data_IF_347758757415
#
_entry.id   IF_347758757415
#
_cell.length_a   1.000
_cell.length_b   1.000
_cell.length_c   1.000
_cell.angle_alpha   90.00
_cell.angle_beta   90.00
_cell.angle_gamma   90.00
#
_symmetry.space_group_name_H-M   'P 1'
#
loop_
_entity.id
_entity.type
_entity.pdbx_description
1 polymer ?
#
# COMPACT_ATOMS: atom_id res chain seq x y z
N UNK A 1 17.78 5.62 -1.44
CA UNK A 1 16.80 6.30 -0.87
C UNK A 1 16.09 7.72 -1.30
N UNK A 2 15.11 8.21 -1.92
CA UNK A 2 14.49 9.34 -1.87
C UNK A 2 14.41 9.96 -0.14
N UNK A 3 14.16 11.29 0.38
CA UNK A 3 13.73 11.80 1.25
C UNK A 3 12.29 12.45 1.00
N UNK A 4 11.90 11.88 -0.13
CA UNK A 4 10.01 12.10 -0.16
C UNK A 4 9.79 10.45 0.37
N UNK A 5 10.31 9.65 -0.19
CA UNK A 5 9.79 8.37 -0.02
C UNK A 5 9.75 7.75 1.48
N UNK A 6 10.48 8.44 2.02
CA UNK A 6 10.88 8.43 3.45
C UNK A 6 9.55 9.18 4.56
N UNK A 7 9.57 10.47 4.10
CA UNK A 7 8.57 11.34 4.37
C UNK A 7 7.10 10.91 3.93
N UNK A 8 6.83 10.22 3.05
CA UNK A 8 5.71 9.61 2.62
C UNK A 8 4.99 8.65 3.48
N UNK A 9 5.97 7.59 4.21
CA UNK A 9 5.81 6.76 4.98
C UNK A 9 5.92 6.99 6.38
N UNK A 10 6.39 8.26 6.51
CA UNK A 10 6.32 8.80 7.70
C UNK A 10 4.60 9.52 8.29
N UNK A 11 4.11 10.04 6.79
CA UNK A 11 3.24 10.50 6.70
C UNK A 11 1.78 9.81 7.22
N UNK A 12 2.09 8.56 6.02
CA UNK A 12 1.27 7.62 6.30
C UNK A 12 0.91 6.71 7.50
N UNK A 13 1.70 6.50 8.58
CA UNK A 13 1.86 6.61 10.00
C UNK A 13 1.30 7.50 10.87
N UNK A 14 1.74 8.89 10.60
CA UNK A 14 0.80 10.27 11.22
C UNK A 14 -0.48 10.08 10.82
N UNK A 15 -1.04 10.03 9.65
CA UNK A 15 -2.22 9.82 9.21
C UNK A 15 -3.33 8.56 9.84
N UNK A 16 -2.30 7.25 9.80
CA UNK A 16 -2.93 6.38 10.19
C UNK A 16 -2.10 5.19 11.19
N UNK A 17 -2.18 5.76 12.81
CA UNK A 17 -1.68 5.65 14.03
C UNK A 17 -1.52 4.14 14.45
N UNK A 18 -2.75 3.25 13.57
CA UNK A 18 -2.92 2.09 13.85
C UNK A 18 -1.59 1.15 13.32
N UNK A 19 -0.90 1.88 12.21
CA UNK A 19 0.24 0.93 11.52
C UNK A 19 2.04 1.94 12.07
N UNK A 20 2.02 2.28 13.57
CA UNK A 20 3.25 2.42 14.20
C UNK A 20 3.57 1.31 14.96
N UNK A 21 2.96 0.36 15.02
CA UNK A 21 3.48 -1.09 15.55
C UNK A 21 4.00 -1.95 14.42
N UNK A 22 3.48 -1.87 13.20
CA UNK A 22 4.16 -2.03 11.47
C UNK A 22 5.44 -1.22 11.44
N UNK A 23 5.42 0.18 11.71
CA UNK A 23 6.99 0.98 11.14
C UNK A 23 7.52 0.55 12.44
N UNK A 24 7.22 0.29 13.81
CA UNK A 24 8.53 0.02 14.71
C UNK A 24 9.07 -1.16 14.50
N UNK A 25 8.09 -2.24 14.29
CA UNK A 25 8.52 -3.49 13.88
C UNK A 25 9.82 -3.64 12.78
N UNK A 26 9.26 -2.57 11.67
CA UNK A 26 9.98 -3.01 10.57
C UNK A 26 11.60 -2.10 10.49
N UNK A 27 11.45 -1.34 11.36
CA UNK A 27 12.37 -0.54 12.12
C UNK A 27 13.72 -1.14 12.51
N UNK A 28 13.27 -1.99 13.46
CA UNK A 28 13.57 -2.37 14.55
C UNK A 28 14.48 -3.97 13.86
N UNK A 29 13.52 -4.55 12.87
CA UNK A 29 14.29 -5.64 12.10
C UNK A 29 15.16 -5.32 11.04
N UNK A 30 15.31 -3.83 10.69
CA UNK A 30 16.62 -3.08 9.60
C UNK A 30 17.41 -2.28 10.55
N UNK A 31 17.73 -3.02 11.69
CA UNK A 31 18.98 -2.02 12.59
C UNK A 31 18.45 -0.88 12.96
N UNK A 32 17.67 -0.36 12.79
CA UNK A 32 16.76 0.85 13.09
C UNK A 32 16.89 1.58 11.99
N UNK A 33 17.15 1.16 10.71
CA UNK A 33 16.93 2.21 9.30
C UNK A 33 15.31 1.96 8.94
N UNK A 34 15.34 3.39 8.08
CA UNK A 34 13.91 3.61 7.75
C UNK A 34 13.98 3.04 6.40
N UNK A 35 13.10 1.94 5.73
CA UNK A 35 13.98 1.72 4.57
C UNK A 35 12.64 1.12 3.60
N UNK A 36 11.39 2.54 2.82
CA UNK A 36 10.19 3.15 2.28
C UNK A 36 9.76 2.10 1.88
N UNK A 37 10.31 0.79 0.84
CA UNK A 37 9.96 -0.05 0.29
C UNK A 37 9.95 -1.47 0.81
N UNK A 38 10.18 -2.04 2.12
CA UNK A 38 10.09 -2.81 3.30
C UNK A 38 9.16 -2.09 4.18
N UNK A 39 9.04 -1.34 4.33
CA UNK A 39 7.82 -0.59 5.17
C UNK A 39 6.37 -0.79 4.54
N UNK A 40 6.72 -0.37 3.65
CA UNK A 40 5.32 -0.43 2.79
C UNK A 40 5.11 -1.62 2.13
N UNK A 41 5.51 -2.65 2.32
CA UNK A 41 5.44 -3.95 1.68
C UNK A 41 4.93 -4.35 2.97
N UNK A 42 5.37 -4.59 4.34
CA UNK A 42 4.63 -4.51 5.70
C UNK A 42 3.76 -4.09 5.67
N UNK A 43 3.08 -2.70 5.38
CA UNK A 43 2.10 -2.56 5.62
C UNK A 43 1.23 -3.06 4.44
N UNK A 44 1.21 -3.32 3.48
CA UNK A 44 0.50 -4.21 2.61
C UNK A 44 0.41 -5.84 2.88
N UNK A 45 1.09 -6.01 3.55
CA UNK A 45 0.81 -7.54 4.83
C UNK A 45 0.11 -7.46 5.74
N UNK A 46 -0.04 -6.43 6.37
CA UNK A 46 -1.18 -6.16 7.46
C UNK A 46 -2.15 -6.13 6.90
N UNK A 47 -2.66 -5.04 5.66
CA UNK A 47 -3.59 -4.96 4.94
C UNK A 47 -4.42 -6.28 4.65
N UNK A 48 -3.43 -6.91 4.53
CA UNK A 48 -3.88 -8.38 3.54
C UNK A 48 -4.56 -9.04 4.99
N UNK A 49 -4.13 -9.56 5.29
CA UNK A 49 -4.46 -9.96 6.82
C UNK A 49 -5.18 -9.25 8.00
N UNK A 50 -5.92 -8.40 7.49
CA UNK A 50 -6.66 -7.13 8.46
C UNK A 50 -8.00 -6.84 7.19
N UNK A 51 -7.80 -7.32 6.07
CA UNK A 51 -8.88 -6.56 5.30
C UNK A 51 -10.50 -7.33 5.46
N UNK A 52 -10.85 -8.82 6.21
CA UNK A 52 -12.00 -9.65 6.30
C UNK A 52 -12.31 -8.72 8.05
N UNK A 53 -11.60 -7.94 8.45
CA UNK A 53 -11.96 -7.92 10.42
C UNK A 53 -11.78 -6.42 10.32
N UNK A 54 -11.06 -5.37 9.71
CA UNK A 54 -10.78 -4.32 9.63
C UNK A 54 -11.48 -3.75 8.43
N UNK A 55 -12.11 -3.96 7.59
CA UNK A 55 -12.51 -3.23 6.34
C UNK A 55 -12.55 -1.75 5.85
N UNK A 56 -12.83 -1.28 7.00
CA UNK A 56 -12.92 0.49 7.17
C UNK A 56 -11.61 1.15 6.89
N UNK A 57 -11.20 0.16 7.67
CA UNK A 57 -9.26 1.16 8.15
C UNK A 57 -8.48 0.62 7.14
N UNK A 58 -8.57 -0.34 6.29
CA UNK A 58 -7.87 -0.88 5.09
C UNK A 58 -8.40 -0.04 3.67
N UNK A 59 -10.01 0.43 4.15
CA UNK A 59 -10.36 0.75 2.70
C UNK A 59 -9.64 2.57 2.90
N UNK A 60 -9.78 3.01 4.11
CA UNK A 60 -8.95 4.62 4.03
C UNK A 60 -7.60 4.30 4.05
N UNK A 61 -6.60 3.37 4.31
CA UNK A 61 -5.31 3.21 3.98
C UNK A 61 -5.35 3.40 2.59
N UNK A 62 -5.92 2.54 2.22
CA UNK A 62 -5.89 2.44 0.58
C UNK A 62 -6.06 3.86 -0.07
N UNK A 63 -7.28 4.33 -0.02
CA UNK A 63 -7.61 5.82 -0.27
C UNK A 63 -6.50 6.40 -0.40
N UNK A 64 -5.67 6.61 1.09
CA UNK A 64 -4.70 7.69 1.30
C UNK A 64 -3.65 7.31 0.28
N UNK A 65 -3.05 5.77 0.11
CA UNK A 65 -2.08 5.45 -0.81
C UNK A 65 -2.75 6.04 -2.40
N UNK A 66 -4.19 6.06 -2.75
CA UNK A 66 -4.35 6.28 -3.89
C UNK A 66 -4.17 7.86 -4.19
N UNK A 67 -4.76 8.90 -3.00
CA UNK A 67 -4.39 10.23 -3.16
C UNK A 67 -3.01 10.33 -3.01
N UNK A 68 -1.89 9.78 -2.51
CA UNK A 68 -0.97 9.98 -2.72
C UNK A 68 0.27 9.68 -3.82
N UNK A 69 -0.05 8.41 -4.50
CA UNK A 69 -0.40 8.27 -5.71
C UNK A 69 -0.32 9.67 -6.46
N UNK A 70 -1.56 10.02 -6.64
CA UNK A 70 -1.62 11.37 -7.86
C UNK A 70 -1.11 12.10 -7.66
N UNK A 71 -1.04 12.72 -6.60
CA UNK A 71 0.14 13.99 -5.88
C UNK A 71 1.25 13.68 -5.78
N UNK A 72 2.12 12.75 -5.78
CA UNK A 72 3.30 12.05 -4.88
C UNK A 72 4.26 12.79 -6.46
N UNK A 73 5.64 12.64 -5.92
CA UNK A 73 6.82 12.70 -6.69
C UNK A 73 6.64 11.24 -7.58
N UNK A 74 7.46 11.54 -8.82
CA UNK A 74 7.92 10.06 -9.26
C UNK A 74 8.33 8.89 -8.25
N UNK A 75 9.23 9.16 -7.32
CA UNK A 75 9.92 8.11 -6.81
C UNK A 75 8.65 8.11 -5.44
N UNK A 76 7.43 8.81 -4.89
CA UNK A 76 6.87 8.27 -4.55
C UNK A 76 5.60 7.20 -5.09
N UNK A 77 5.30 7.86 -6.11
CA UNK A 77 4.58 6.65 -7.23
C UNK A 77 5.32 5.46 -7.51
N UNK A 78 6.56 5.03 -7.94
CA UNK A 78 7.35 4.65 -8.19
C UNK A 78 7.20 3.28 -6.94
N UNK A 79 7.42 4.01 -5.57
CA UNK A 79 7.26 2.94 -4.20
C UNK A 79 5.43 2.74 -3.95
N UNK A 80 4.96 3.44 -4.56
CA UNK A 80 3.66 3.06 -4.35
C UNK A 80 2.96 1.98 -5.24
N UNK A 81 3.32 1.52 -6.52
CA UNK A 81 3.20 1.00 -7.30
C UNK A 81 3.64 -0.52 -6.97
N UNK A 82 5.49 -0.30 -6.57
CA UNK A 82 6.00 -1.32 -6.59
C UNK A 82 5.81 -2.31 -5.15
N UNK A 83 5.69 -1.48 -4.13
CA UNK A 83 5.58 -1.90 -2.89
C UNK A 83 4.59 -1.82 -2.18
N UNK A 84 3.31 -1.25 -2.88
CA UNK A 84 1.59 -1.06 -2.44
C UNK A 84 1.46 -1.71 -3.49
N UNK A 85 0.84 -1.60 -4.69
CA UNK A 85 0.25 -2.41 -5.53
C UNK A 85 0.58 -3.90 -6.38
N UNK A 86 1.80 -4.10 -6.45
CA UNK A 86 2.27 -5.29 -6.67
C UNK A 86 2.20 -5.54 -5.22
N UNK A 87 2.14 -5.82 -4.25
CA UNK A 87 2.50 -6.68 -3.02
C UNK A 87 0.87 -6.91 -2.60
N UNK A 88 -0.04 -6.17 -3.51
CA UNK A 88 -0.93 -7.06 -3.09
C UNK A 88 -1.46 -8.95 -3.75
N UNK A 89 -2.28 -9.30 -2.00
CA UNK A 89 -1.16 -11.02 -2.74
C UNK A 89 -2.32 -11.53 -4.22
N UNK A 90 -1.68 -12.27 -4.70
CA UNK A 90 -2.26 -12.57 -6.57
C UNK A 90 -4.00 -13.05 -6.32
N UNK A 91 -4.54 -12.88 -7.27
CA UNK A 91 -6.16 -12.97 -7.13
C UNK A 91 -6.53 -14.71 -6.77
N UNK A 92 -7.45 -15.00 -5.63
CA UNK A 92 -7.30 -16.19 -5.31
C UNK A 92 -7.07 -16.56 -3.47
N UNK A 93 -5.68 -16.13 -3.86
CA UNK A 93 -5.01 -15.97 -2.61
C UNK A 93 -5.80 -15.23 -1.25
N UNK A 94 -5.41 -15.69 0.05
CA UNK A 94 -5.69 -14.60 0.77
C UNK A 94 -5.49 -13.25 1.18
N UNK A 95 -6.05 -12.28 1.23
CA UNK A 95 -5.94 -10.45 1.16
C UNK A 95 -6.12 -9.86 -0.23
N UNK A 96 -6.22 -10.86 -1.03
CA UNK A 96 -6.36 -10.48 -2.66
C UNK A 96 -7.35 -9.42 -2.91
N UNK A 97 -8.77 -9.85 -2.23
CA UNK A 97 -9.78 -8.57 -1.86
C UNK A 97 -9.44 -7.24 -1.82
N UNK A 98 -8.22 -6.72 -0.85
CA UNK A 98 -7.65 -5.18 -1.23
C UNK A 98 -7.64 -5.17 -2.96
N UNK A 99 -7.57 -5.58 -3.64
CA UNK A 99 -7.52 -5.13 -5.18
C UNK A 99 -8.68 -4.30 -5.59
N UNK A 100 -10.09 -4.43 -4.85
CA UNK A 100 -11.64 -4.23 -4.88
C UNK A 100 -11.46 -3.03 -4.42
N UNK A 101 -10.66 -2.83 -3.19
CA UNK A 101 -10.71 -1.07 -2.96
C UNK A 101 -9.62 -0.41 -3.26
N UNK A 102 -9.06 -0.63 -4.50
CA UNK A 102 -7.89 0.14 -5.18
C UNK A 102 -9.15 1.38 -6.33
N UNK A 103 -8.39 2.45 -5.76
CA UNK A 103 -9.41 3.71 -6.87
C UNK A 103 -8.93 3.20 -8.49
N UNK A 104 -9.42 4.48 -9.05
CA UNK A 104 -9.26 4.63 -10.58
C UNK A 104 -7.72 4.31 -10.69
N UNK A 105 -6.59 5.11 -10.24
CA UNK A 105 -5.36 5.31 -10.59
C UNK A 105 -4.57 4.40 -10.27
N UNK A 106 -4.98 3.66 -9.50
CA UNK A 106 -4.06 2.41 -9.00
C UNK A 106 -4.76 1.20 -8.76
N UNK A 107 -5.36 1.25 -9.78
CA UNK A 107 -6.29 -0.09 -10.34
C UNK A 107 -5.44 -0.59 -11.89
N UNK A 108 -5.10 1.00 -12.07
CA UNK A 108 -4.67 1.54 -13.50
C UNK A 108 -2.76 0.89 -13.93
N UNK A 109 -2.80 1.04 -12.73
CA UNK A 109 -0.92 0.28 -12.43
C UNK A 109 -0.97 -1.09 -11.70
N UNK A 110 -1.81 -1.85 -11.45
CA UNK A 110 -2.22 -2.96 -11.21
C UNK A 110 -1.92 -4.06 -12.20
N UNK A 111 -0.96 -4.92 -11.56
CA UNK A 111 -0.34 -5.93 -12.44
C UNK A 111 -1.41 -7.38 -12.90
N UNK A 112 -2.22 -7.42 -12.31
CA UNK A 112 -3.82 -8.28 -12.58
C UNK A 112 -4.63 -7.59 -12.89
N UNK A 113 -4.85 -6.61 -13.04
CA UNK A 113 -6.47 -5.77 -13.97
C UNK A 113 -5.48 -5.10 -15.29
N UNK A 114 -5.07 -5.65 -16.09
CA UNK A 114 -4.76 -5.20 -17.59
C UNK A 114 -6.15 -4.35 -17.86
N UNK A 115 -5.43 -3.05 -18.36
CA UNK A 115 -6.17 -2.34 -19.05
C UNK A 115 -7.37 -2.68 -20.15
N UNK A 116 -8.89 -3.30 -19.58
CA UNK A 116 -9.72 -3.13 -20.63
C UNK A 116 -10.50 -4.89 -19.82
N UNK A 117 -10.86 -4.89 -18.73
CA UNK A 117 -11.67 -5.64 -17.74
C UNK A 117 -12.60 -4.58 -17.97
N UNK A 118 -13.55 -4.33 -19.19
CA UNK A 118 -14.86 -4.41 -18.93
C UNK A 118 -15.70 -5.69 -18.22
N UNK A 119 -16.81 -4.96 -17.41
CA UNK A 119 -17.68 -5.53 -16.95
C UNK A 119 -18.27 -6.05 -17.96
N UNK A 120 -18.49 -7.51 -17.87
CA UNK A 120 -19.07 -8.54 -18.60
C UNK A 120 -19.15 -10.03 -18.23
N UNK A 121 -20.00 -9.90 -17.02
CA UNK A 121 -20.63 -11.00 -16.90
C UNK A 121 -21.58 -11.47 -15.45
#
# INVERSE_FOLDING_TARGET
MSVQTVAAVRALVAEHPILADVLSESVEDNCGEVLPHLILADVMRWLASHVESEQEVCIAIVRWLELEYERGTSDVRDLIAVSGVEMIPDPGQPGSQLRTMLGPTLRSVDPWLPWGSERDR
#
